data_IF_562659132288
#
_entry.id   IF_562659132288
#
_cell.length_a   1.000
_cell.length_b   1.000
_cell.length_c   1.000
_cell.angle_alpha   90.00
_cell.angle_beta   90.00
_cell.angle_gamma   90.00
#
_symmetry.space_group_name_H-M   'P 1'
#
loop_
_entity.id
_entity.type
_entity.pdbx_description
1 polymer ?
#
# COMPACT_ATOMS: atom_id res chain seq x y z
N UNK A 1 10.07 -27.40 -26.00
CA UNK A 1 10.38 -25.97 -27.09
C UNK A 1 11.51 -25.09 -27.53
N UNK A 2 12.06 -24.93 -26.81
CA UNK A 2 13.42 -23.97 -27.34
C UNK A 2 14.38 -24.97 -28.30
N UNK A 3 14.82 -25.88 -27.82
CA UNK A 3 15.89 -27.33 -28.51
C UNK A 3 15.22 -27.16 -30.13
N UNK A 4 13.76 -27.64 -29.81
CA UNK A 4 12.89 -27.82 -31.38
C UNK A 4 12.85 -26.86 -32.32
N UNK A 5 12.74 -25.23 -31.51
CA UNK A 5 12.71 -24.16 -32.23
C UNK A 5 14.07 -23.68 -32.87
N UNK A 6 15.32 -24.10 -31.98
CA UNK A 6 16.27 -24.33 -33.03
C UNK A 6 17.20 -24.73 -33.83
N UNK A 7 16.21 -26.10 -33.49
CA UNK A 7 16.92 -27.10 -35.15
C UNK A 7 15.48 -27.10 -36.11
N UNK A 8 14.43 -26.36 -35.97
CA UNK A 8 13.45 -26.31 -37.24
C UNK A 8 12.56 -24.96 -37.69
N UNK A 9 12.93 -24.04 -36.55
CA UNK A 9 12.74 -22.92 -36.80
C UNK A 9 13.60 -21.81 -37.59
N UNK A 10 12.61 -21.94 -39.30
CA UNK A 10 13.95 -20.82 -39.77
C UNK A 10 14.34 -19.55 -39.39
N UNK A 11 13.21 -18.75 -38.74
CA UNK A 11 13.40 -17.09 -38.56
C UNK A 11 13.95 -17.04 -36.89
N UNK A 12 13.73 -18.04 -36.18
CA UNK A 12 13.97 -17.11 -35.08
C UNK A 12 15.18 -18.22 -33.94
N UNK A 13 15.54 -19.17 -34.91
CA UNK A 13 16.69 -20.50 -34.11
C UNK A 13 17.94 -19.80 -33.27
N UNK A 14 18.36 -18.13 -33.68
CA UNK A 14 19.61 -18.04 -32.74
C UNK A 14 19.05 -17.63 -31.30
N UNK A 15 17.64 -17.08 -31.70
CA UNK A 15 17.30 -16.58 -30.03
C UNK A 15 16.42 -18.19 -29.08
N UNK A 16 15.94 -18.71 -29.85
CA UNK A 16 15.70 -20.31 -29.22
C UNK A 16 17.14 -20.89 -28.75
N UNK A 17 18.34 -20.93 -29.52
CA UNK A 17 19.28 -21.61 -29.23
C UNK A 17 19.89 -20.39 -27.65
N UNK A 18 20.07 -18.72 -27.64
CA UNK A 18 20.05 -18.59 -26.59
C UNK A 18 19.32 -18.41 -25.48
N UNK A 19 17.73 -18.92 -25.51
CA UNK A 19 17.03 -19.27 -24.49
C UNK A 19 17.53 -20.54 -23.76
N UNK A 20 17.59 -22.02 -24.90
CA UNK A 20 17.91 -22.91 -24.11
C UNK A 20 19.40 -23.02 -23.70
N UNK A 21 20.36 -22.22 -24.21
CA UNK A 21 21.53 -22.27 -23.14
C UNK A 21 21.20 -21.43 -21.70
N UNK A 22 20.42 -20.46 -22.15
CA UNK A 22 19.61 -19.81 -20.75
C UNK A 22 19.78 -20.23 -19.52
N UNK A 23 18.20 -21.73 -19.79
CA UNK A 23 17.90 -22.40 -19.67
C UNK A 23 18.83 -23.59 -18.67
N UNK A 24 19.16 -23.92 -19.69
CA UNK A 24 21.03 -25.35 -19.19
C UNK A 24 21.72 -24.71 -18.45
N UNK A 25 22.33 -23.49 -18.24
CA UNK A 25 22.90 -23.14 -17.86
C UNK A 25 22.05 -22.57 -16.04
N UNK A 26 21.13 -22.31 -16.21
CA UNK A 26 20.06 -22.15 -14.73
C UNK A 26 20.23 -23.85 -14.39
N UNK A 27 20.00 -24.70 -14.66
CA UNK A 27 19.95 -25.95 -14.23
C UNK A 27 21.30 -26.54 -13.88
N UNK A 28 22.17 -25.61 -14.59
CA UNK A 28 23.48 -25.98 -14.11
C UNK A 28 24.00 -25.26 -12.92
N UNK A 29 23.55 -23.99 -12.63
CA UNK A 29 23.75 -22.98 -11.77
C UNK A 29 22.77 -23.96 -10.22
N UNK A 30 21.34 -23.77 -10.89
CA UNK A 30 20.81 -24.48 -10.48
C UNK A 30 21.02 -25.74 -8.99
N UNK A 31 21.53 -27.24 -9.45
CA UNK A 31 22.38 -27.65 -8.79
C UNK A 31 23.14 -27.42 -8.47
N UNK A 32 24.08 -26.79 -8.96
CA UNK A 32 25.36 -25.95 -8.07
C UNK A 32 24.81 -25.32 -6.38
N UNK A 33 24.02 -24.31 -6.54
CA UNK A 33 24.17 -23.33 -5.03
C UNK A 33 23.04 -24.52 -3.75
N UNK A 34 21.96 -25.54 -5.09
CA UNK A 34 21.59 -26.11 -4.18
C UNK A 34 22.36 -27.51 -3.61
N UNK A 35 23.32 -27.45 -4.00
CA UNK A 35 24.35 -28.59 -3.15
C UNK A 35 25.42 -27.74 -2.98
N UNK A 36 25.80 -26.41 -2.97
CA UNK A 36 26.53 -25.23 -2.09
C UNK A 36 26.15 -25.35 -0.14
N UNK A 37 24.63 -25.20 -0.68
CA UNK A 37 23.79 -24.74 0.34
C UNK A 37 23.75 -25.98 1.20
N UNK A 38 23.57 -27.75 0.45
CA UNK A 38 23.13 -28.83 1.54
C UNK A 38 25.00 -28.59 1.84
N UNK A 39 25.77 -28.77 1.23
CA UNK A 39 27.65 -28.87 1.76
C UNK A 39 27.50 -28.38 3.02
N UNK A 40 27.13 -26.67 2.88
CA UNK A 40 27.73 -26.02 3.70
C UNK A 40 26.67 -26.26 5.06
N UNK A 41 25.31 -26.43 4.70
CA UNK A 41 24.28 -26.74 5.81
C UNK A 41 24.23 -27.70 6.72
N UNK A 42 24.62 -28.90 6.20
CA UNK A 42 24.17 -30.34 6.42
C UNK A 42 26.01 -31.34 6.83
N UNK A 43 26.95 -30.99 5.54
CA UNK A 43 27.77 -31.75 5.49
C UNK A 43 29.33 -31.22 5.95
N UNK A 44 29.00 -29.60 6.81
CA UNK A 44 30.41 -29.01 7.04
C UNK A 44 30.30 -28.98 8.77
N UNK A 45 31.19 -28.95 9.02
CA UNK A 45 31.61 -28.37 10.52
C UNK A 45 30.44 -27.24 11.25
N UNK A 46 30.24 -27.25 12.48
CA UNK A 46 29.12 -26.50 12.93
C UNK A 46 29.96 -24.96 13.19
N UNK A 47 29.61 -23.90 12.68
CA UNK A 47 30.32 -22.65 13.03
C UNK A 47 30.06 -21.77 14.51
N UNK A 48 28.83 -22.17 14.99
CA UNK A 48 28.08 -21.51 15.94
C UNK A 48 27.61 -22.53 17.31
N UNK A 49 27.95 -22.19 18.14
CA UNK A 49 27.57 -23.34 19.29
C UNK A 49 26.15 -23.34 19.55
N UNK A 50 25.45 -22.38 18.84
CA UNK A 50 24.12 -22.82 18.50
C UNK A 50 24.16 -24.19 17.62
N UNK A 51 24.56 -23.86 16.52
CA UNK A 51 24.91 -24.98 15.41
C UNK A 51 24.61 -26.57 15.96
N UNK A 52 25.97 -26.54 16.96
CA UNK A 52 27.08 -27.60 17.43
C UNK A 52 25.15 -28.40 18.32
N UNK A 53 24.56 -27.55 19.24
CA UNK A 53 23.52 -27.82 20.42
C UNK A 53 22.18 -28.14 19.81
N UNK A 54 21.97 -28.10 17.64
CA UNK A 54 20.74 -28.18 17.43
C UNK A 54 20.21 -29.60 17.42
N UNK A 55 18.64 -29.62 18.25
CA UNK A 55 17.94 -30.73 18.26
C UNK A 55 16.73 -30.35 17.19
N UNK A 56 16.10 -31.95 16.54
CA UNK A 56 15.58 -31.89 15.50
C UNK A 56 14.35 -31.07 15.97
N UNK A 57 13.83 -31.07 15.09
CA UNK A 57 12.20 -30.42 14.90
C UNK A 57 11.33 -31.40 15.27
N UNK A 58 10.17 -30.78 15.78
CA UNK A 58 8.85 -31.51 16.70
C UNK A 58 8.32 -31.92 15.58
N UNK A 59 7.73 -33.07 15.52
CA UNK A 59 6.70 -33.68 14.64
C UNK A 59 5.62 -33.33 14.00
N UNK A 60 5.28 -31.55 14.74
CA UNK A 60 4.33 -30.94 14.03
C UNK A 60 4.77 -30.32 12.53
N UNK A 61 6.18 -30.52 12.48
CA UNK A 61 7.08 -29.95 11.56
C UNK A 61 7.12 -30.81 10.56
N UNK A 62 7.42 -31.78 11.12
CA UNK A 62 8.52 -32.73 10.11
C UNK A 62 6.79 -33.56 9.46
N UNK A 63 6.03 -34.06 10.15
CA UNK A 63 4.80 -34.91 9.35
C UNK A 63 4.45 -34.14 7.80
N UNK A 64 3.96 -32.59 8.28
CA UNK A 64 3.44 -31.76 6.98
C UNK A 64 4.84 -32.54 5.86
N UNK A 65 6.56 -32.05 6.35
CA UNK A 65 7.40 -32.16 5.54
C UNK A 65 7.11 -33.27 4.44
N UNK A 66 6.96 -34.71 5.30
CA UNK A 66 7.46 -35.59 4.87
C UNK A 66 6.23 -35.84 3.86
N UNK A 67 4.86 -35.52 4.18
CA UNK A 67 3.61 -35.31 3.27
C UNK A 67 3.87 -34.84 1.45
N UNK A 68 4.33 -33.61 1.54
CA UNK A 68 5.56 -32.53 1.08
C UNK A 68 6.54 -33.73 0.23
N UNK A 69 7.43 -34.09 0.82
CA UNK A 69 8.47 -35.02 -0.32
C UNK A 69 7.88 -36.02 -0.67
N UNK A 70 6.30 -36.76 -0.16
CA UNK A 70 6.07 -37.51 -1.16
C UNK A 70 4.98 -37.26 -2.31
N UNK A 71 4.42 -36.01 -2.11
CA UNK A 71 3.75 -35.77 -3.47
C UNK A 71 5.11 -34.87 -4.19
N UNK A 72 6.06 -34.31 -3.91
CA UNK A 72 6.87 -33.90 -4.93
C UNK A 72 8.05 -35.17 -5.18
N UNK A 73 7.96 -36.34 -4.97
CA UNK A 73 8.47 -37.38 -5.80
C UNK A 73 6.94 -38.10 -6.63
N UNK A 74 6.03 -38.48 -6.15
CA UNK A 74 5.26 -38.72 -6.78
C UNK A 74 4.25 -38.48 -7.64
N UNK A 75 4.01 -37.03 -7.65
CA UNK A 75 2.87 -36.46 -8.25
C UNK A 75 3.92 -35.80 -9.82
N UNK A 76 5.50 -35.65 -10.07
CA UNK A 76 5.87 -35.60 -11.00
C UNK A 76 5.67 -36.52 -12.39
N UNK A 77 5.14 -37.84 -11.80
CA UNK A 77 4.95 -39.62 -12.77
C UNK A 77 3.34 -38.72 -13.07
N UNK A 78 2.52 -37.91 -13.13
CA UNK A 78 1.36 -38.36 -13.72
C UNK A 78 1.48 -37.06 -14.76
N UNK A 79 1.95 -36.49 -15.06
CA UNK A 79 2.56 -35.40 -16.11
C UNK A 79 3.94 -36.06 -16.85
N UNK A 80 4.12 -37.38 -16.93
CA UNK A 80 5.37 -37.99 -18.02
C UNK A 80 4.36 -38.59 -19.41
N UNK A 81 5.14 -37.60 -19.98
CA UNK A 81 4.65 -37.65 -21.70
C UNK A 81 4.68 -39.29 -22.06
N UNK A 82 3.79 -39.79 -22.94
CA UNK A 82 3.42 -41.36 -23.17
C UNK A 82 4.61 -41.69 -23.99
N UNK A 83 5.64 -40.87 -25.11
CA UNK A 83 6.25 -40.96 -25.66
C UNK A 83 7.62 -41.00 -25.30
N UNK A 84 7.58 -40.81 -23.42
CA UNK A 84 9.13 -40.88 -22.45
C UNK A 84 9.08 -42.71 -22.63
N UNK A 85 10.94 -42.60 -22.92
CA UNK A 85 11.13 -44.27 -22.93
C UNK A 85 10.85 -44.97 -21.78
N UNK A 86 10.42 -46.42 -21.67
CA UNK A 86 10.70 -47.01 -20.41
C UNK A 86 8.89 -46.89 -19.72
N UNK A 87 8.62 -45.49 -19.33
CA UNK A 87 7.88 -45.17 -18.36
C UNK A 87 6.08 -44.46 -18.61
N UNK A 88 6.62 -43.98 -20.04
CA UNK A 88 5.52 -42.86 -20.47
C UNK A 88 4.44 -44.30 -20.69
N UNK A 89 4.51 -45.33 -21.67
CA UNK A 89 3.67 -45.67 -21.84
C UNK A 89 3.14 -47.19 -20.79
N UNK A 90 3.48 -46.97 -20.14
CA UNK A 90 2.95 -47.44 -18.83
C UNK A 90 2.09 -46.61 -17.89
N UNK A 91 2.15 -45.15 -17.94
CA UNK A 91 1.54 -44.25 -17.25
C UNK A 91 0.47 -43.45 -17.13
N UNK A 92 0.53 -43.89 -18.59
CA UNK A 92 -0.80 -42.97 -19.58
C UNK A 92 -0.91 -41.88 -19.54
N UNK A 93 0.15 -40.95 -19.08
CA UNK A 93 -0.26 -39.24 -19.15
C UNK A 93 -1.59 -39.16 -18.48
N UNK A 94 -1.89 -39.27 -17.22
CA UNK A 94 -3.26 -38.81 -16.89
C UNK A 94 -3.41 -37.17 -16.69
N UNK A 95 -2.65 -36.63 -16.76
CA UNK A 95 -2.29 -35.05 -16.65
C UNK A 95 -2.94 -34.74 -17.40
N UNK A 96 -2.26 -35.07 -18.34
CA UNK A 96 -2.53 -34.47 -20.34
C UNK A 96 -4.07 -34.68 -20.64
N UNK A 97 -4.58 -36.30 -20.12
CA UNK A 97 -6.10 -36.26 -19.89
C UNK A 97 -6.41 -35.60 -20.10
N UNK A 98 -6.75 -35.27 -18.05
CA UNK A 98 -7.26 -34.28 -17.40
C UNK A 98 -7.37 -32.71 -17.99
N UNK A 99 -5.91 -32.54 -18.39
CA UNK A 99 -5.61 -31.10 -19.43
C UNK A 99 -6.37 -30.80 -20.29
N UNK A 100 -6.23 -31.80 -21.12
CA UNK A 100 -6.46 -32.18 -22.62
C UNK A 100 -8.04 -31.46 -22.33
N UNK A 101 -8.98 -32.17 -22.09
CA UNK A 101 -10.75 -31.34 -21.48
C UNK A 101 -10.84 -30.35 -21.78
N UNK A 102 -9.88 -29.34 -20.70
CA UNK A 102 -10.07 -27.91 -20.62
C UNK A 102 -9.50 -27.14 -22.10
N UNK A 103 -8.51 -27.96 -22.69
CA UNK A 103 -7.70 -27.38 -23.25
C UNK A 103 -8.52 -27.12 -24.63
N UNK A 104 -9.30 -28.77 -24.94
CA UNK A 104 -10.38 -28.43 -25.68
C UNK A 104 -11.72 -27.53 -25.84
N UNK A 105 -11.99 -27.60 -24.81
CA UNK A 105 -13.19 -26.62 -24.13
C UNK A 105 -12.91 -25.23 -24.31
N UNK A 106 -11.68 -24.65 -24.14
CA UNK A 106 -11.28 -23.59 -24.20
C UNK A 106 -10.64 -22.91 -26.03
N UNK A 107 -10.80 -23.90 -26.87
CA UNK A 107 -10.12 -24.16 -28.38
C UNK A 107 -8.72 -23.91 -28.47
N UNK A 108 -8.13 -24.22 -27.11
CA UNK A 108 -6.61 -24.12 -26.82
C UNK A 108 -5.73 -25.18 -27.75
N UNK A 109 -5.17 -24.94 -28.98
CA UNK A 109 -4.70 -25.76 -29.89
C UNK A 109 -3.35 -25.46 -29.71
N UNK A 110 -2.83 -26.56 -28.40
CA UNK A 110 -1.15 -26.24 -28.12
C UNK A 110 -0.90 -27.51 -29.33
N UNK A 111 0.42 -26.93 -29.89
CA UNK A 111 1.54 -27.66 -31.22
C UNK A 111 2.73 -29.03 -30.28
N UNK A 112 1.39 -30.16 -30.61
CA UNK A 112 2.45 -31.04 -29.98
C UNK A 112 4.26 -31.47 -30.64
N UNK A 113 5.11 -31.12 -29.45
CA UNK A 113 6.32 -31.03 -29.73
C UNK A 113 6.98 -32.58 -30.02
N UNK A 114 7.46 -33.24 -30.84
CA UNK A 114 7.80 -34.53 -30.42
C UNK A 114 8.59 -34.87 -29.62
N UNK A 115 9.08 -36.27 -28.93
CA UNK A 115 10.18 -36.28 -28.09
C UNK A 115 10.97 -36.01 -28.44
N UNK A 116 12.20 -35.55 -28.32
CA UNK A 116 13.71 -35.55 -28.46
C UNK A 116 14.57 -35.96 -27.15
N UNK A 117 15.36 -37.12 -27.24
CA UNK A 117 16.22 -37.12 -26.12
C UNK A 117 17.13 -36.30 -26.01
N UNK A 118 17.96 -35.37 -26.70
CA UNK A 118 18.70 -34.52 -26.95
C UNK A 118 18.72 -33.59 -25.24
N UNK A 119 17.72 -32.93 -25.11
CA UNK A 119 17.50 -31.94 -23.85
C UNK A 119 17.20 -32.83 -22.87
N UNK A 120 16.98 -34.03 -23.22
CA UNK A 120 16.34 -34.65 -21.71
C UNK A 120 18.16 -35.38 -20.90
N UNK A 121 19.06 -35.70 -21.97
CA UNK A 121 20.59 -35.73 -21.99
C UNK A 121 21.21 -34.75 -21.58
N UNK A 122 21.35 -33.32 -22.26
CA UNK A 122 21.70 -32.22 -22.12
C UNK A 122 21.78 -31.90 -20.25
N UNK A 123 20.20 -31.54 -20.22
CA UNK A 123 20.18 -31.34 -18.73
C UNK A 123 20.24 -32.07 -17.98
N UNK A 124 20.19 -33.57 -17.52
CA UNK A 124 21.16 -34.55 -17.24
C UNK A 124 22.24 -34.09 -16.45
N UNK A 125 23.04 -34.13 -17.85
CA UNK A 125 24.38 -33.61 -17.70
C UNK A 125 24.50 -32.83 -17.25
N UNK A 126 23.89 -31.52 -17.75
CA UNK A 126 23.77 -30.03 -16.65
C UNK A 126 24.10 -30.19 -15.31
N UNK A 127 23.02 -30.65 -15.01
CA UNK A 127 22.23 -31.08 -13.83
C UNK A 127 23.55 -31.99 -12.97
N UNK A 128 24.16 -33.08 -12.92
CA UNK A 128 25.12 -33.56 -12.52
C UNK A 128 26.71 -32.70 -12.76
N UNK A 129 26.69 -32.48 -13.87
CA UNK A 129 27.84 -31.14 -13.73
C UNK A 129 27.53 -30.70 -12.86
N UNK A 130 26.86 -29.71 -12.37
CA UNK A 130 26.49 -28.79 -11.46
C UNK A 130 26.82 -28.98 -10.19
N UNK A 131 26.51 -30.51 -9.50
CA UNK A 131 26.59 -30.95 -8.76
C UNK A 131 28.18 -31.37 -8.16
N UNK A 132 28.82 -31.77 -9.33
CA UNK A 132 29.66 -32.60 -9.18
C UNK A 132 30.85 -31.42 -9.14
N UNK A 133 30.65 -29.91 -10.01
CA UNK A 133 31.72 -29.26 -9.42
C UNK A 133 31.38 -28.59 -8.07
N UNK A 134 30.36 -28.39 -7.62
CA UNK A 134 29.63 -28.17 -6.58
C UNK A 134 30.46 -29.14 -5.59
N UNK A 135 30.73 -29.95 -5.19
CA UNK A 135 31.03 -31.28 -4.46
C UNK A 135 32.41 -30.93 -4.91
N UNK A 136 33.25 -31.12 -6.15
CA UNK A 136 34.22 -30.56 -5.66
C UNK A 136 34.94 -29.15 -4.81
N UNK A 137 34.34 -28.26 -4.77
CA UNK A 137 34.61 -26.84 -4.56
C UNK A 137 34.10 -26.83 -3.20
N UNK A 138 32.81 -27.47 -2.60
CA UNK A 138 32.55 -26.85 -1.45
C UNK A 138 32.39 -28.74 -0.58
N UNK A 139 32.09 -29.32 -1.00
CA UNK A 139 32.49 -31.31 -0.49
C UNK A 139 34.07 -31.46 0.11
N UNK A 140 34.89 -30.66 -0.56
CA UNK A 140 36.08 -30.96 0.06
C UNK A 140 36.52 -29.65 1.15
N UNK A 141 36.21 -28.43 1.30
CA UNK A 141 36.47 -27.16 1.59
C UNK A 141 35.56 -27.13 2.53
N UNK A 142 34.10 -27.77 2.81
CA UNK A 142 33.75 -27.70 3.97
C UNK A 142 34.05 -28.07 5.42
N UNK A 143 35.54 -28.66 5.25
CA UNK A 143 36.08 -29.17 5.62
C UNK A 143 37.34 -28.06 6.72
N UNK A 144 38.15 -27.18 5.78
CA UNK A 144 38.89 -26.28 5.92
C UNK A 144 38.20 -24.79 6.04
N UNK A 145 36.86 -24.50 5.35
CA UNK A 145 36.50 -23.45 5.78
C UNK A 145 35.47 -22.99 7.02
N UNK A 146 36.25 -22.66 8.20
CA UNK A 146 36.24 -22.84 9.33
C UNK A 146 35.35 -21.44 10.10
N UNK A 147 36.36 -19.95 9.72
CA UNK A 147 36.23 -19.41 10.15
C UNK A 147 35.63 -18.32 9.22
N UNK A 148 34.83 -17.45 9.63
CA UNK A 148 34.13 -15.94 8.39
C UNK A 148 34.87 -15.19 8.20
N UNK A 149 36.27 -14.80 8.21
CA UNK A 149 37.55 -14.38 7.95
C UNK A 149 37.78 -14.71 6.49
N UNK A 150 38.25 -16.32 6.21
CA UNK A 150 38.07 -16.52 4.78
C UNK A 150 37.40 -16.70 4.01
N UNK A 151 37.97 -15.86 2.68
CA UNK A 151 36.89 -16.01 1.59
C UNK A 151 36.43 -17.24 1.49
N UNK A 152 35.44 -17.31 0.74
CA UNK A 152 34.76 -18.34 0.25
C UNK A 152 35.59 -19.23 -1.00
N UNK A 153 35.53 -20.52 -0.46
CA UNK A 153 35.89 -21.18 -1.70
C UNK A 153 35.88 -20.77 -3.41
N UNK A 154 34.47 -20.54 -3.36
CA UNK A 154 34.09 -19.87 -5.30
C UNK A 154 34.59 -18.44 -4.76
N UNK A 155 34.79 -17.37 -4.01
CA UNK A 155 35.12 -16.13 -4.47
C UNK A 155 36.58 -16.60 -4.67
N UNK A 156 37.62 -16.98 -3.74
CA UNK A 156 38.99 -16.96 -4.46
C UNK A 156 38.80 -17.50 -5.77
N UNK A 157 38.40 -18.75 -6.22
CA UNK A 157 38.32 -19.19 -7.11
C UNK A 157 38.03 -18.97 -8.41
N UNK A 158 37.29 -18.00 -8.49
CA UNK A 158 36.57 -16.98 -9.18
C UNK A 158 37.46 -15.49 -9.19
N UNK A 159 38.11 -15.35 -8.28
CA UNK A 159 38.83 -13.94 -8.48
C UNK A 159 40.21 -14.76 -9.27
N UNK A 160 40.90 -15.49 -8.73
CA UNK A 160 41.93 -16.46 -9.29
C UNK A 160 41.85 -16.43 -11.36
N UNK A 161 40.36 -16.63 -11.49
CA UNK A 161 40.69 -16.74 -12.87
C UNK A 161 39.80 -15.49 -13.54
N UNK A 162 40.01 -14.27 -12.82
CA UNK A 162 39.66 -13.21 -13.59
C UNK A 162 38.23 -13.19 -13.41
N UNK A 163 37.22 -13.66 -12.73
CA UNK A 163 36.03 -13.75 -12.61
C UNK A 163 35.68 -12.82 -11.38
N UNK A 164 36.42 -12.52 -10.79
CA UNK A 164 36.21 -11.62 -9.63
C UNK A 164 35.26 -10.33 -9.53
N UNK A 165 34.87 -9.68 -10.44
CA UNK A 165 33.80 -9.03 -10.76
C UNK A 165 32.65 -9.24 -10.65
N UNK A 166 32.79 -10.39 -11.49
CA UNK A 166 30.97 -11.56 -11.75
C UNK A 166 30.50 -11.53 -10.23
N UNK A 167 31.61 -12.66 -9.29
CA UNK A 167 31.37 -13.08 -8.18
C UNK A 167 31.01 -11.61 -7.48
N UNK A 168 31.45 -10.32 -7.43
CA UNK A 168 31.05 -9.45 -6.66
C UNK A 168 30.00 -8.77 -6.96
N UNK A 169 29.62 -8.29 -8.63
CA UNK A 169 28.51 -8.30 -9.08
C UNK A 169 26.81 -9.10 -8.58
N UNK A 170 27.14 -11.00 -8.75
CA UNK A 170 26.12 -11.83 -7.69
C UNK A 170 26.12 -11.39 -6.43
N UNK A 171 27.18 -11.01 -5.87
CA UNK A 171 27.33 -10.98 -4.36
C UNK A 171 26.13 -9.82 -3.81
N UNK A 172 26.72 -8.30 -4.83
CA UNK A 172 25.46 -7.51 -3.79
C UNK A 172 24.43 -7.65 -5.13
N UNK A 173 23.90 -8.77 -5.39
CA UNK A 173 22.65 -8.94 -6.12
C UNK A 173 22.24 -8.11 -7.38
N UNK A 174 22.91 -7.94 -8.12
CA UNK A 174 23.66 -7.12 -9.55
C UNK A 174 23.39 -5.41 -9.31
N UNK A 175 23.62 -4.92 -8.28
CA UNK A 175 22.82 -3.41 -7.41
C UNK A 175 22.05 -3.65 -8.27
N UNK A 176 20.57 -4.72 -8.11
CA UNK A 176 19.22 -3.98 -8.38
C UNK A 176 18.85 -3.06 -7.58
N UNK A 177 18.95 -3.48 -5.92
CA UNK A 177 18.58 -2.58 -4.65
C UNK A 177 18.54 -1.41 -4.59
N UNK A 178 20.09 -1.11 -4.93
CA UNK A 178 21.00 -0.37 -4.73
C UNK A 178 20.44 1.29 -5.86
N UNK A 179 20.23 0.42 -7.13
CA UNK A 179 19.28 1.10 -8.69
C UNK A 179 18.18 1.69 -7.81
N UNK A 180 17.44 0.32 -7.39
CA UNK A 180 16.20 0.53 -7.17
C UNK A 180 15.54 1.43 -6.10
N UNK A 181 16.81 2.16 -5.02
CA UNK A 181 16.79 2.56 -3.96
C UNK A 181 17.17 4.04 -4.32
N UNK A 182 17.90 3.93 -5.03
CA UNK A 182 18.79 5.40 -5.59
C UNK A 182 17.54 6.18 -6.67
N UNK A 183 16.68 5.15 -7.35
CA UNK A 183 15.96 5.95 -8.59
C UNK A 183 14.83 5.99 -7.63
N UNK A 184 13.61 4.46 -7.60
CA UNK A 184 12.27 4.19 -7.22
C UNK A 184 11.69 5.06 -5.66
N UNK A 185 12.65 4.80 -4.88
CA UNK A 185 12.76 4.68 -3.62
C UNK A 185 12.76 6.14 -3.36
N UNK A 186 13.97 6.71 -3.69
CA UNK A 186 14.44 8.29 -3.76
C UNK A 186 13.27 9.57 -4.03
N UNK A 187 12.92 9.00 -5.21
CA UNK A 187 11.83 9.49 -5.63
C UNK A 187 10.53 9.60 -4.75
N UNK A 188 10.54 8.78 -4.92
CA UNK A 188 8.89 8.37 -4.19
C UNK A 188 9.21 9.25 -2.99
N UNK A 189 9.92 8.88 -2.19
CA UNK A 189 10.30 9.54 -0.87
C UNK A 189 10.29 11.43 -1.06
N UNK A 190 11.19 11.82 -2.11
CA UNK A 190 11.02 13.48 -2.64
C UNK A 190 9.71 13.96 -2.98
N UNK A 191 9.11 13.11 -3.70
CA UNK A 191 7.78 13.38 -3.83
C UNK A 191 6.72 13.48 -2.75
N UNK A 192 6.73 12.35 -2.12
CA UNK A 192 6.11 12.55 -0.58
C UNK A 192 6.16 14.13 0.12
N UNK A 193 7.56 14.29 0.01
CA UNK A 193 7.98 15.13 1.09
C UNK A 193 7.62 16.73 0.53
N UNK A 194 7.46 16.53 -0.73
CA UNK A 194 6.48 17.73 -1.83
C UNK A 194 5.56 18.12 -1.48
N UNK A 195 4.34 16.93 -1.50
CA UNK A 195 3.21 16.97 -1.55
C UNK A 195 2.96 17.49 0.22
N UNK A 196 3.57 16.29 1.19
CA UNK A 196 3.53 17.14 2.57
C UNK A 196 4.32 18.48 2.75
N UNK A 197 5.05 19.49 2.39
CA UNK A 197 4.80 20.39 2.32
C UNK A 197 3.96 21.55 1.46
N UNK A 198 3.45 21.09 0.78
CA UNK A 198 2.47 21.97 -0.23
C UNK A 198 1.50 21.80 0.46
N UNK A 199 0.97 20.54 1.02
CA UNK A 199 -0.03 20.79 2.11
C UNK A 199 -0.33 21.33 3.33
N UNK A 200 0.96 21.36 4.05
CA UNK A 200 1.18 22.33 5.54
C UNK A 200 1.59 23.62 5.10
N UNK A 201 1.98 24.36 3.87
CA UNK A 201 2.56 25.67 3.45
C UNK A 201 1.02 26.25 2.61
N UNK A 202 0.79 25.64 1.61
CA UNK A 202 -0.16 26.40 0.77
C UNK A 202 -1.14 25.76 1.62
N UNK A 203 -1.88 24.27 1.56
CA UNK A 203 -3.22 24.01 2.10
C UNK A 203 -3.61 25.02 3.17
N UNK A 204 -2.85 24.60 4.16
CA UNK A 204 -3.00 24.84 5.91
C UNK A 204 -2.83 26.71 5.53
N UNK A 205 -1.77 27.17 4.99
CA UNK A 205 -1.70 29.02 5.00
C UNK A 205 -3.10 29.24 4.37
N UNK A 206 -4.14 28.74 3.24
CA UNK A 206 -5.39 29.39 2.68
C UNK A 206 -6.14 29.03 3.54
N UNK A 207 -6.26 28.00 3.95
CA UNK A 207 -7.54 27.64 5.13
C UNK A 207 -7.11 28.37 6.58
N UNK A 208 -6.33 28.78 7.39
CA UNK A 208 -5.84 29.76 8.37
C UNK A 208 -5.67 30.81 7.95
N UNK A 209 -5.89 31.72 6.57
CA UNK A 209 -6.05 33.06 5.86
C UNK A 209 -7.57 33.33 5.80
N UNK A 210 -8.58 32.41 5.48
CA UNK A 210 -9.93 32.40 5.03
C UNK A 210 -10.32 32.03 6.57
N UNK A 211 -9.70 31.27 8.37
CA UNK A 211 -10.38 31.28 9.24
C UNK A 211 -10.02 32.76 10.56
N UNK A 212 -8.55 33.36 9.56
CA UNK A 212 -8.47 34.65 10.47
C UNK A 212 -9.25 36.04 9.50
N UNK A 213 -9.85 35.41 8.50
CA UNK A 213 -10.42 36.93 7.56
C UNK A 213 -11.61 36.73 8.58
N UNK A 214 -12.55 35.12 8.53
CA UNK A 214 -13.98 35.24 9.00
C UNK A 214 -13.98 35.92 10.65
N UNK A 215 -12.90 35.62 11.17
CA UNK A 215 -13.01 36.14 12.78
C UNK A 215 -12.89 37.57 12.85
N UNK A 216 -11.87 38.17 11.55
CA UNK A 216 -12.09 39.09 11.79
C UNK A 216 -13.23 40.17 10.83
N UNK A 217 -13.77 39.90 10.60
CA UNK A 217 -15.15 39.88 9.76
C UNK A 217 -16.60 39.97 11.08
N UNK A 218 -16.66 38.86 11.82
CA UNK A 218 -17.29 38.97 13.09
C UNK A 218 -17.07 39.45 14.14
N UNK A 219 -15.28 40.23 14.26
CA UNK A 219 -15.14 41.32 15.53
C UNK A 219 -15.65 42.49 14.94
N UNK A 220 -16.32 42.82 13.42
CA UNK A 220 -16.52 44.27 12.95
C UNK A 220 -17.72 43.70 13.31
N UNK A 221 -18.65 42.75 13.01
CA UNK A 221 -20.25 42.66 13.40
C UNK A 221 -20.36 42.83 14.45
N UNK A 222 -19.66 41.94 15.66
CA UNK A 222 -19.90 42.77 16.57
C UNK A 222 -19.71 43.43 17.20
N UNK A 223 -18.48 44.82 16.84
CA UNK A 223 -18.57 46.34 17.56
C UNK A 223 -19.22 47.37 16.41
N UNK A 224 -20.30 46.46 15.48
CA UNK A 224 -21.12 47.53 14.98
C UNK A 224 -22.65 47.21 16.12
N UNK A 225 -22.84 45.95 16.46
CA UNK A 225 -23.61 45.60 17.36
C UNK A 225 -23.52 46.18 18.71
N UNK A 226 -22.80 46.35 19.03
CA UNK A 226 -22.28 47.13 20.30
C UNK A 226 -22.45 48.65 20.47
N UNK A 227 -22.46 49.03 19.38
CA UNK A 227 -22.13 50.28 19.08
C UNK A 227 -23.45 50.70 18.66
N UNK A 228 -24.28 50.02 17.77
CA UNK A 228 -25.28 50.48 16.64
C UNK A 228 -26.36 49.86 17.18
N UNK A 229 -26.73 48.85 17.52
CA UNK A 229 -27.58 48.09 18.09
C UNK A 229 -28.29 48.16 19.25
N UNK A 230 -27.26 48.01 20.29
CA UNK A 230 -27.56 48.34 21.39
C UNK A 230 -27.44 49.41 21.73
N UNK A 231 -26.56 50.86 21.07
CA UNK A 231 -27.15 51.92 21.47
C UNK A 231 -28.72 52.48 21.06
N UNK A 232 -29.03 52.03 19.98
CA UNK A 232 -30.50 52.17 20.07
C UNK A 232 -31.08 51.31 20.35
N UNK A 233 -31.49 50.46 20.88
CA UNK A 233 -32.01 49.42 21.69
C UNK A 233 -31.77 50.29 23.04
N UNK A 234 -31.04 50.13 23.59
CA UNK A 234 -30.57 51.25 24.90
C UNK A 234 -31.15 52.81 25.20
N UNK A 235 -31.04 53.24 23.84
CA UNK A 235 -31.53 54.52 23.54
C UNK A 235 -33.13 54.67 23.61
N UNK A 236 -33.64 53.44 22.92
CA UNK A 236 -35.38 53.40 23.34
C UNK A 236 -35.89 53.06 24.87
N UNK A 237 -34.98 52.39 24.89
CA UNK A 237 -35.23 51.73 26.55
C UNK A 237 -35.00 52.77 27.44
N UNK A 238 -34.14 53.82 27.70
CA UNK A 238 -33.73 54.58 27.83
C UNK A 238 -35.21 55.88 28.16
N UNK A 239 -35.59 56.21 26.43
CA UNK A 239 -36.63 57.25 26.78
C UNK A 239 -38.13 56.74 27.21
N UNK A 240 -38.47 55.11 27.01
CA UNK A 240 -39.41 54.46 27.59
C UNK A 240 -39.62 54.55 28.98
N UNK A 241 -38.12 54.42 29.79
CA UNK A 241 -37.90 55.14 31.21
C UNK A 241 -38.18 56.71 31.50
N UNK A 242 -37.59 57.03 31.08
CA UNK A 242 -37.91 58.54 31.52
C UNK A 242 -39.54 59.44 30.85
N UNK A 243 -40.37 58.54 29.98
CA UNK A 243 -41.81 58.98 29.81
C UNK A 243 -42.10 58.22 30.65
N UNK A 244 -42.11 56.94 31.35
CA UNK A 244 -42.87 56.50 32.39
C UNK A 244 -42.19 57.59 34.03
N UNK A 245 -41.32 58.02 34.12
CA UNK A 245 -41.02 58.89 34.98
C UNK A 245 -41.63 59.97 35.15
N UNK A 246 -41.91 60.53 33.49
CA UNK A 246 -42.83 61.85 33.69
C UNK A 246 -44.15 61.67 33.79
N UNK A 247 -44.72 60.64 33.52
CA UNK A 247 -46.06 59.97 33.65
C UNK A 247 -46.55 59.80 35.25
N UNK A 248 -44.87 59.58 36.16
CA UNK A 248 -45.05 59.09 37.45
C UNK A 248 -45.75 60.06 38.03
N UNK A 249 -45.01 60.98 37.79
CA UNK A 249 -45.07 62.83 38.23
C UNK A 249 -46.39 63.50 38.33
N UNK A 250 -47.56 63.04 37.67
CA UNK A 250 -48.97 63.17 36.81
C UNK A 250 -50.07 62.90 38.60
N UNK A 251 -49.21 61.41 39.21
CA UNK A 251 -49.42 60.91 40.14
C UNK A 251 -49.56 61.44 41.55
N UNK A 252 -50.13 62.93 42.30
CA UNK A 252 -49.78 63.13 43.42
C UNK A 252 -50.23 62.57 45.12
N UNK A 253 -50.90 61.40 44.67
CA UNK A 253 -51.23 60.68 45.71
C UNK A 253 -52.28 61.62 46.50
N UNK A 254 -53.15 62.91 46.16
CA UNK A 254 -53.72 63.44 46.90
C UNK A 254 -54.95 63.23 46.46
N UNK A 255 -55.75 62.89 46.89
CA UNK A 255 -57.62 62.18 46.62
C UNK A 255 -58.14 64.02 46.12
N UNK A 256 -57.98 64.62 46.42
CA UNK A 256 -58.58 66.04 45.82
C UNK A 256 -57.76 66.54 44.58
N UNK A 257 -56.81 66.46 44.31
CA UNK A 257 -56.17 66.50 42.79
C UNK A 257 -56.95 65.11 42.06
N UNK A 258 -56.98 64.42 42.14
CA UNK A 258 -57.82 62.98 41.54
C UNK A 258 -59.09 63.80 41.08
N UNK A 259 -60.08 64.41 42.30
CA UNK A 259 -61.53 64.47 41.83
C UNK A 259 -61.57 65.68 41.10
N UNK A 260 -60.44 66.77 41.33
CA UNK A 260 -60.33 67.73 40.52
C UNK A 260 -60.68 67.52 38.81
N UNK A 261 -59.36 66.83 38.88
CA UNK A 261 -59.05 66.25 37.71
C UNK A 261 -60.36 65.30 37.16
N UNK A 262 -61.16 64.30 37.61
CA UNK A 262 -62.36 63.83 37.01
C UNK A 262 -63.20 64.66 37.09
N UNK A 263 -63.30 65.91 37.70
CA UNK A 263 -64.27 66.80 37.53
C UNK A 263 -64.20 67.54 36.23
N UNK A 264 -63.03 68.23 36.31
CA UNK A 264 -62.53 68.85 34.40
C UNK A 264 -62.63 67.95 33.52
N UNK A 265 -62.06 66.83 33.38
CA UNK A 265 -62.21 65.94 32.29
C UNK A 265 -64.21 65.61 31.72
N UNK A 266 -65.22 65.02 32.99
CA UNK A 266 -66.00 64.99 32.65
C UNK A 266 -66.65 66.51 32.25
N UNK A 267 -66.12 67.59 32.94
CA UNK A 267 -66.58 69.13 32.35
C UNK A 267 -66.30 69.29 30.85
N UNK A 268 -65.44 69.32 30.30
CA UNK A 268 -64.60 69.11 29.05
C UNK A 268 -64.93 68.36 28.11
N UNK A 269 -65.24 66.67 28.63
CA UNK A 269 -66.05 65.88 27.71
C UNK A 269 -67.65 65.65 27.69
N UNK A 270 -68.39 66.64 28.33
CA UNK A 270 -69.61 67.51 28.08
C UNK A 270 -69.92 68.46 27.27
N UNK A 271 -68.47 69.28 27.80
CA UNK A 271 -68.05 70.58 26.62
C UNK A 271 -67.88 70.08 25.36
N UNK A 272 -67.04 68.83 25.01
CA UNK A 272 -66.97 68.47 23.77
C UNK A 272 -67.96 67.60 23.15
N UNK A 273 -68.75 66.57 24.11
CA UNK A 273 -69.98 66.35 23.43
C UNK A 273 -70.51 67.38 23.36
N UNK A 274 -71.04 68.33 24.02
CA UNK A 274 -71.70 69.77 23.81
C UNK A 274 -71.70 70.38 22.14
N UNK A 275 -70.69 70.44 21.59
CA UNK A 275 -70.15 71.32 20.85
C UNK A 275 -70.26 70.15 20.01
N UNK A 276 -70.16 68.78 20.24
CA UNK A 276 -70.87 68.34 18.70
C UNK A 276 -71.64 67.94 18.37
N UNK A 277 -72.87 67.96 19.51
CA UNK A 277 -74.52 67.66 19.56
C UNK A 277 -74.87 68.87 18.59
N UNK A 278 -74.49 70.15 19.64
CA UNK A 278 -74.76 71.38 19.23
C UNK A 278 -74.41 71.76 17.70
N UNK A 279 -73.17 71.39 17.49
CA UNK A 279 -72.56 71.62 16.03
C UNK A 279 -72.79 71.19 14.73
N UNK A 280 -73.21 69.82 15.59
CA UNK A 280 -73.98 68.85 14.26
C UNK A 280 -75.65 69.48 14.37
N UNK A 281 -76.10 69.98 15.60
CA UNK A 281 -77.38 70.36 15.13
C UNK A 281 -77.91 72.29 14.46
N UNK A 282 -76.32 72.84 14.72
CA UNK A 282 -76.33 73.99 13.74
C UNK A 282 -76.08 73.67 11.97
N UNK A 283 -75.58 72.21 11.60
CA UNK A 283 -75.54 71.86 10.45
C UNK A 283 -76.73 70.91 9.32
N UNK A 284 -77.58 71.27 10.39
CA UNK A 284 -79.12 70.92 9.44
C UNK A 284 -80.36 71.81 9.62
#
# INVERSE_FOLDING_TARGET
EAWYGFLHGSTNSTMSLLVFIALALGAFLTAFYTWRQISMTFLGQPRTESAKSASESSKSMVVPLLILAAFALLLGYAGVSEEFPIIGPILGNPLHQFLGHFAETLEIHAEVIPFDPAPVLISILMVFGGLGLSYLVYGRAGKGWQTYDQLDPLEAGMQRIGLGAVYNASRNKFYFDELYNATFVRFSLWLSRSTAWFDRTIIDGVVNAVGRFGRWLADILARFDRSVIDGIVNGIGSLAVWAGGVLRLVQTGQAQSYLLVALLTVLLLLALFFIQVVGIGVAG
#
